data_IF_236910442599
#
_entry.id   IF_236910442599
#
_cell.length_a   1.000
_cell.length_b   1.000
_cell.length_c   1.000
_cell.angle_alpha   90.00
_cell.angle_beta   90.00
_cell.angle_gamma   90.00
#
_symmetry.space_group_name_H-M   'P 1'
#
loop_
_entity.id
_entity.type
_entity.pdbx_description
1 polymer ?
#
# COMPACT_ATOMS: atom_id res chain seq x y z
N UNK A 1 9.04 23.25 -18.48
CA UNK A 1 8.51 22.69 -17.26
C UNK A 1 6.89 22.22 -17.46
N UNK A 2 6.51 20.47 -17.42
CA UNK A 2 4.72 20.30 -17.47
C UNK A 2 4.40 21.19 -15.88
N UNK A 3 3.07 22.01 -16.11
CA UNK A 3 2.33 22.08 -15.33
C UNK A 3 1.78 21.30 -14.52
N UNK A 4 0.46 21.34 -13.65
CA UNK A 4 0.06 20.96 -13.16
C UNK A 4 -1.21 20.12 -14.16
N UNK A 5 -1.90 20.85 -14.69
CA UNK A 5 -3.17 20.32 -15.83
C UNK A 5 -2.22 19.16 -16.99
N UNK A 6 -0.84 19.54 -17.18
CA UNK A 6 -0.32 18.71 -17.68
C UNK A 6 0.15 17.27 -16.96
N UNK A 7 0.22 16.88 -15.93
CA UNK A 7 0.26 16.37 -15.04
C UNK A 7 -0.94 15.49 -14.79
N UNK A 8 -1.84 15.95 -14.68
CA UNK A 8 -3.44 15.38 -14.55
C UNK A 8 -3.93 14.94 -15.72
N UNK A 9 -3.97 15.57 -16.80
CA UNK A 9 -3.79 14.89 -18.66
C UNK A 9 -3.63 13.74 -18.89
N UNK A 10 -2.36 13.56 -18.22
CA UNK A 10 -1.55 12.53 -18.56
C UNK A 10 -1.48 11.13 -17.41
N UNK A 11 -2.28 11.54 -16.25
CA UNK A 11 -2.44 10.52 -15.52
C UNK A 11 -3.74 10.54 -14.80
N UNK A 12 -4.12 11.23 -14.37
CA UNK A 12 -5.58 11.45 -13.71
C UNK A 12 -6.76 9.96 -14.03
N UNK A 13 -6.53 9.34 -15.12
CA UNK A 13 -7.63 9.00 -15.85
C UNK A 13 -7.39 7.51 -15.13
N UNK A 14 -5.86 6.85 -15.38
CA UNK A 14 -5.06 5.67 -14.67
C UNK A 14 -5.46 5.60 -12.96
N UNK A 15 -4.92 6.87 -12.27
CA UNK A 15 -4.62 7.32 -11.00
C UNK A 15 -6.46 7.22 -10.29
N UNK A 16 -7.54 7.69 -11.43
CA UNK A 16 -9.38 7.27 -11.25
C UNK A 16 -9.15 5.86 -11.20
N UNK A 17 -8.84 5.42 -11.87
CA UNK A 17 -9.39 3.44 -12.20
C UNK A 17 -8.67 3.27 -11.34
N UNK A 18 -7.23 3.16 -10.48
CA UNK A 18 -6.53 2.61 -9.75
C UNK A 18 -7.52 2.87 -7.99
N UNK A 19 -8.36 4.06 -7.71
CA UNK A 19 -8.48 4.34 -6.57
C UNK A 19 -10.37 3.48 -6.85
N UNK A 20 -10.80 3.34 -8.05
CA UNK A 20 -11.88 2.69 -8.11
C UNK A 20 -11.41 1.21 -7.51
N UNK A 21 -10.48 0.03 -8.16
CA UNK A 21 -9.88 -0.67 -7.83
C UNK A 21 -9.99 -1.12 -6.57
N UNK A 22 -9.11 -0.32 -5.89
CA UNK A 22 -8.86 -0.30 -5.16
C UNK A 22 -10.17 -0.46 -4.04
N UNK A 23 -11.35 0.56 -3.83
CA UNK A 23 -12.06 0.47 -3.27
C UNK A 23 -13.22 -0.96 -3.06
N UNK A 24 -12.89 -1.20 -4.41
CA UNK A 24 -13.57 -2.68 -5.04
C UNK A 24 -13.07 -3.95 -4.38
N UNK A 25 -11.69 -3.38 -4.19
CA UNK A 25 -11.09 -4.83 -3.57
C UNK A 25 -11.73 -4.68 -2.25
N UNK A 26 -11.50 -3.73 -1.29
CA UNK A 26 -11.85 -3.55 0.02
C UNK A 26 -13.31 -4.17 0.47
N UNK A 27 -14.13 -3.34 -0.90
CA UNK A 27 -15.78 -4.19 -0.77
C UNK A 27 -15.82 -5.68 -0.58
N UNK A 28 -14.84 -5.86 -1.46
CA UNK A 28 -15.22 -7.27 -1.60
C UNK A 28 -13.90 -8.10 -0.22
N UNK A 29 -13.11 -7.81 0.34
CA UNK A 29 -12.85 -8.08 1.85
C UNK A 29 -13.66 -8.23 2.93
N UNK A 30 -14.67 -6.84 2.52
CA UNK A 30 -15.92 -6.74 3.44
C UNK A 30 -16.67 -7.79 3.77
N UNK A 31 -17.23 -7.93 2.46
CA UNK A 31 -18.04 -9.00 2.25
C UNK A 31 -18.04 -10.50 2.40
N UNK A 32 -16.79 -11.10 2.47
CA UNK A 32 -16.04 -12.40 2.59
C UNK A 32 -16.15 -12.36 4.13
N UNK A 33 -16.91 -14.21 4.66
CA UNK A 33 -16.55 -14.44 5.58
C UNK A 33 -15.40 -14.57 5.97
N UNK A 34 -14.75 -14.51 7.51
CA UNK A 34 -13.61 -14.82 8.13
C UNK A 34 -12.88 -13.83 8.69
N UNK A 35 -11.89 -13.97 9.39
CA UNK A 35 -10.65 -13.14 9.86
C UNK A 35 -10.09 -12.18 9.35
N UNK A 36 -9.61 -10.87 8.85
CA UNK A 36 -8.36 -11.13 8.39
C UNK A 36 -7.03 -10.94 9.04
N UNK A 37 -6.08 -11.01 7.74
CA UNK A 37 -4.48 -10.60 8.31
C UNK A 37 -3.87 -9.83 8.19
N UNK A 38 -2.62 -9.98 8.23
CA UNK A 38 -1.51 -8.51 9.06
C UNK A 38 -1.28 -7.71 7.04
N UNK A 39 -2.12 -8.44 5.98
CA UNK A 39 -1.55 -7.43 5.04
C UNK A 39 -2.92 -6.58 5.08
N UNK A 40 -4.10 -6.83 5.19
CA UNK A 40 -5.32 -6.10 5.61
C UNK A 40 -4.85 -4.97 6.18
N UNK A 41 -4.42 -5.22 7.87
CA UNK A 41 -3.89 -3.78 8.12
C UNK A 41 -2.68 -3.27 7.70
N UNK A 42 -1.96 -3.35 7.22
CA UNK A 42 -1.06 -2.98 6.36
C UNK A 42 -0.96 -2.36 5.50
N UNK A 43 -2.61 -2.72 4.63
CA UNK A 43 -3.08 -2.07 3.15
C UNK A 43 -3.50 -1.06 3.86
N UNK A 44 -4.14 -0.56 5.06
CA UNK A 44 -4.87 0.29 6.02
C UNK A 44 -4.44 1.07 6.21
N UNK A 45 -2.96 1.05 6.97
CA UNK A 45 -1.37 1.71 6.77
C UNK A 45 -1.28 2.46 5.85
N UNK A 46 -1.05 1.66 5.17
CA UNK A 46 -0.53 2.14 3.47
C UNK A 46 -1.38 3.47 2.90
N UNK A 47 -3.25 3.64 3.12
CA UNK A 47 -3.55 4.13 2.60
C UNK A 47 -3.43 5.51 3.69
N UNK A 48 -3.62 5.16 4.93
CA UNK A 48 -3.19 6.21 5.80
C UNK A 48 -2.00 7.27 5.34
N UNK A 49 -0.80 6.53 5.53
CA UNK A 49 0.17 6.83 5.06
C UNK A 49 0.74 7.93 3.57
N UNK A 50 -0.83 7.62 2.63
CA UNK A 50 -0.91 8.39 1.08
C UNK A 50 -1.18 9.27 1.47
N UNK A 51 -2.31 9.64 2.83
CA UNK A 51 -3.05 10.46 2.83
C UNK A 51 -2.54 11.93 3.91
N UNK A 52 -1.43 11.06 4.88
CA UNK A 52 -0.92 12.07 5.37
C UNK A 52 1.37 11.52 5.39
N UNK A 53 1.17 11.95 4.32
CA UNK A 53 2.65 11.42 4.79
C UNK A 53 3.97 12.43 5.17
N UNK A 54 3.66 13.36 5.97
CA UNK A 54 4.21 14.21 6.47
C UNK A 54 5.48 14.64 6.00
N UNK A 55 6.46 14.70 6.01
CA UNK A 55 7.69 15.10 5.16
C UNK A 55 8.03 14.87 3.84
N UNK A 56 7.29 13.20 3.49
CA UNK A 56 7.61 12.06 2.30
C UNK A 56 6.64 12.56 1.61
N UNK A 57 7.38 11.84 0.49
CA UNK A 57 7.16 12.18 -0.86
C UNK A 57 5.57 10.71 -0.44
N UNK A 58 4.28 10.90 -1.09
CA UNK A 58 3.28 9.87 -0.23
C UNK A 58 3.45 8.52 -1.11
N UNK A 59 4.70 8.22 -2.63
CA UNK A 59 5.02 6.95 -2.89
C UNK A 59 5.90 6.32 -1.99
N UNK A 60 6.78 7.11 -0.96
CA UNK A 60 7.95 6.64 -0.43
C UNK A 60 7.22 6.54 1.07
N UNK A 61 6.26 6.95 1.42
CA UNK A 61 5.32 6.40 2.70
C UNK A 61 4.59 5.47 2.57
N UNK A 62 3.91 5.19 1.03
CA UNK A 62 3.25 3.48 1.19
C UNK A 62 4.61 2.70 0.86
N UNK A 63 5.30 2.83 0.40
CA UNK A 63 6.17 1.96 0.19
C UNK A 63 7.21 1.39 1.55
N UNK A 64 7.29 2.22 2.54
CA UNK A 64 7.64 2.43 3.63
C UNK A 64 6.72 1.59 5.22
N UNK A 65 5.54 2.17 4.78
CA UNK A 65 4.36 1.84 5.69
C UNK A 65 4.12 0.17 5.26
N UNK A 66 4.62 -0.15 3.92
CA UNK A 66 4.13 -2.15 3.75
C UNK A 66 5.96 -2.21 3.99
N UNK A 67 6.80 -2.08 4.20
CA UNK A 67 8.20 -2.56 3.88
C UNK A 67 8.67 -3.13 5.60
N UNK A 68 9.53 -3.95 5.33
CA UNK A 68 9.98 -4.55 6.74
C UNK A 68 11.43 -3.83 6.89
N UNK A 69 10.74 -3.17 8.02
CA UNK A 69 12.87 -2.73 8.96
C UNK A 69 12.98 -3.37 9.54
N UNK A 70 12.73 -4.40 9.60
CA UNK A 70 14.14 -5.41 10.71
C UNK A 70 15.34 -5.34 9.90
N UNK A 71 16.56 -4.96 10.69
CA UNK A 71 17.95 -4.66 10.62
C UNK A 71 18.98 -6.20 10.58
N UNK A 72 18.05 -7.17 11.50
CA UNK A 72 18.54 -8.45 11.93
C UNK A 72 18.02 -9.05 11.00
N UNK A 73 18.89 -10.08 9.80
CA UNK A 73 18.62 -11.11 9.39
C UNK A 73 17.76 -12.15 10.26
N UNK A 74 16.61 -12.67 9.41
CA UNK A 74 16.33 -13.92 10.20
C UNK A 74 17.49 -15.17 9.78
N UNK A 75 17.64 -15.96 10.83
CA UNK A 75 18.77 -17.34 10.97
C UNK A 75 18.21 -18.16 9.41
N UNK A 76 17.03 -18.47 9.05
CA UNK A 76 16.94 -19.62 8.18
C UNK A 76 15.57 -18.65 7.16
N UNK A 77 15.83 -18.77 5.76
CA UNK A 77 14.73 -18.01 5.14
C UNK A 77 13.53 -19.35 5.47
N UNK A 78 12.21 -18.61 5.73
CA UNK A 78 11.35 -19.43 5.73
C UNK A 78 9.94 -19.79 4.75
N UNK A 79 10.42 -18.74 3.85
CA UNK A 79 9.80 -18.24 2.50
C UNK A 79 10.35 -17.82 1.60
N UNK A 80 9.93 -18.20 0.29
CA UNK A 80 11.04 -17.42 -1.35
C UNK A 80 10.30 -16.38 -1.89
N UNK A 81 8.97 -15.82 -1.06
CA UNK A 81 8.60 -14.79 -1.87
C UNK A 81 8.16 -13.29 -0.72
N UNK A 82 7.41 -12.42 -1.27
CA UNK A 82 7.27 -11.52 -0.31
C UNK A 82 5.99 -10.99 -0.07
N UNK A 83 5.31 -10.88 0.87
CA UNK A 83 3.96 -10.25 1.13
C UNK A 83 3.48 -9.14 0.89
N UNK A 84 4.32 -8.07 0.79
CA UNK A 84 3.65 -6.91 0.32
C UNK A 84 3.37 -6.06 1.44
N UNK A 85 3.48 -6.75 2.70
CA UNK A 85 2.87 -6.38 3.59
C UNK A 85 4.13 -6.66 4.86
N UNK A 86 3.92 -6.10 6.03
CA UNK A 86 5.17 -6.62 6.89
C UNK A 86 4.18 -7.61 7.97
N UNK A 87 4.05 -8.50 8.47
CA UNK A 87 3.73 -9.40 9.14
C UNK A 87 4.12 -9.38 10.73
N UNK A 88 3.14 -8.68 11.24
CA UNK A 88 3.22 -8.78 12.89
C UNK A 88 3.64 -10.44 13.47
N UNK A 89 5.15 -10.68 13.95
CA UNK A 89 5.42 -11.61 14.71
C UNK A 89 4.92 -12.29 15.64
#
# INVERSE_FOLDING_TARGET
MPNKQDMLDLYFMDSRYKLIDIAAFLDRVDRSEGETDFRHDGFLKALEAMLEPGDMPRAQAVLEALSDHSEEPLAKATIQGAFGAVGKE
#
